data_IF_792688509955
#
_entry.id   IF_792688509955
#
_cell.length_a   1.000
_cell.length_b   1.000
_cell.length_c   1.000
_cell.angle_alpha   90.00
_cell.angle_beta   90.00
_cell.angle_gamma   90.00
#
_symmetry.space_group_name_H-M   'P 1'
#
loop_
_entity.id
_entity.type
_entity.pdbx_description
1 polymer ?
#
# COMPACT_ATOMS: atom_id res chain seq x y z
N UNK A 1 -18.93 -29.51 -34.96
CA UNK A 1 -17.58 -29.31 -34.40
C UNK A 1 -17.75 -28.40 -33.04
N UNK A 2 -17.80 -29.78 -31.84
CA UNK A 2 -17.74 -29.20 -30.58
C UNK A 2 -16.96 -29.89 -29.29
N UNK A 3 -15.49 -29.40 -29.46
CA UNK A 3 -14.73 -30.25 -28.33
C UNK A 3 -13.64 -29.23 -27.73
N UNK A 4 -13.42 -27.96 -28.43
CA UNK A 4 -12.44 -27.37 -27.56
C UNK A 4 -12.56 -26.28 -26.88
N UNK A 5 -13.58 -26.00 -26.45
CA UNK A 5 -14.29 -25.19 -25.17
C UNK A 5 -14.27 -25.58 -23.89
N UNK A 6 -13.92 -26.97 -23.39
CA UNK A 6 -14.04 -27.12 -21.96
C UNK A 6 -12.75 -27.63 -21.58
N UNK A 7 -11.81 -27.88 -22.30
CA UNK A 7 -10.32 -28.36 -22.31
C UNK A 7 -9.70 -26.86 -21.57
N UNK A 8 -9.65 -26.00 -21.88
CA UNK A 8 -8.81 -25.08 -21.32
C UNK A 8 -9.60 -24.31 -20.23
N UNK A 9 -10.70 -23.98 -20.15
CA UNK A 9 -11.30 -23.86 -18.78
C UNK A 9 -11.04 -25.23 -17.51
N UNK A 10 -10.87 -26.16 -17.84
CA UNK A 10 -10.36 -27.58 -16.71
C UNK A 10 -9.12 -27.52 -16.77
N UNK A 11 -8.08 -26.93 -17.50
CA UNK A 11 -6.66 -27.18 -17.56
C UNK A 11 -6.41 -25.90 -16.47
N UNK A 12 -7.40 -24.67 -16.79
CA UNK A 12 -7.09 -23.45 -15.78
C UNK A 12 -7.36 -23.75 -14.61
N UNK A 13 -8.87 -24.19 -14.04
CA UNK A 13 -8.79 -24.55 -13.09
C UNK A 13 -8.21 -25.80 -12.12
N UNK A 14 -7.44 -26.68 -13.32
CA UNK A 14 -6.65 -27.70 -12.42
C UNK A 14 -4.83 -27.06 -11.94
N UNK A 15 -4.72 -26.29 -12.58
CA UNK A 15 -3.55 -25.29 -12.54
C UNK A 15 -4.07 -24.72 -11.22
N UNK A 16 -5.04 -24.14 -10.98
CA UNK A 16 -5.38 -23.33 -9.54
C UNK A 16 -5.98 -24.44 -8.62
N UNK A 17 -6.15 -25.84 -9.02
CA UNK A 17 -6.43 -26.93 -7.98
C UNK A 17 -5.64 -27.50 -7.13
N UNK A 18 -4.38 -27.80 -7.68
CA UNK A 18 -3.25 -28.93 -7.31
C UNK A 18 -2.28 -27.86 -5.52
N UNK A 19 -1.98 -27.21 -6.23
CA UNK A 19 -1.07 -26.33 -5.10
C UNK A 19 -2.10 -25.44 -4.39
N UNK A 20 -2.92 -25.17 -4.93
CA UNK A 20 -3.60 -23.58 -4.17
C UNK A 20 -5.37 -23.76 -3.76
N UNK A 21 -5.79 -25.23 -3.56
CA UNK A 21 -7.05 -25.44 -3.50
C UNK A 21 -7.49 -25.48 -1.71
N UNK A 22 -5.90 -26.07 -0.73
CA UNK A 22 -6.09 -25.17 0.36
C UNK A 22 -6.06 -24.20 1.11
N UNK A 23 -5.36 -23.12 0.50
CA UNK A 23 -5.61 -21.70 0.52
C UNK A 23 -6.91 -21.53 0.43
N UNK A 24 -7.66 -21.80 -0.59
CA UNK A 24 -8.80 -21.21 -0.65
C UNK A 24 -10.28 -21.81 0.21
N UNK A 25 -9.71 -22.76 0.65
CA UNK A 25 -10.59 -23.26 1.80
C UNK A 25 -10.64 -22.59 2.97
N UNK A 26 -9.08 -22.35 3.52
CA UNK A 26 -9.01 -21.51 4.19
C UNK A 26 -9.61 -20.33 4.05
N UNK A 27 -9.21 -19.31 3.47
CA UNK A 27 -9.66 -18.24 3.06
C UNK A 27 -11.25 -17.96 3.27
N UNK A 28 -11.83 -19.30 2.55
CA UNK A 28 -13.53 -19.35 2.54
C UNK A 28 -13.92 -19.40 3.63
N UNK A 29 -13.28 -20.20 4.67
CA UNK A 29 -13.75 -20.33 6.34
C UNK A 29 -13.73 -19.26 6.89
N UNK A 30 -12.32 -18.10 6.76
CA UNK A 30 -12.18 -16.69 7.27
C UNK A 30 -13.48 -15.75 6.63
N UNK A 31 -13.26 -15.98 5.49
CA UNK A 31 -14.77 -14.90 4.95
C UNK A 31 -16.11 -15.23 5.56
N UNK A 32 -16.21 -16.68 5.64
CA UNK A 32 -17.34 -17.09 5.96
C UNK A 32 -17.22 -16.65 7.47
N UNK A 33 -16.63 -16.97 8.32
CA UNK A 33 -16.49 -16.16 9.47
C UNK A 33 -16.19 -14.75 9.61
N UNK A 34 -16.49 -14.27 8.56
CA UNK A 34 -16.46 -12.45 8.72
C UNK A 34 -15.25 -11.86 9.36
N UNK A 35 -13.73 -12.50 9.57
CA UNK A 35 -12.72 -12.01 9.80
C UNK A 35 -11.99 -11.26 8.37
N UNK A 36 -12.59 -12.08 7.53
CA UNK A 36 -12.07 -11.43 5.98
C UNK A 36 -12.45 -10.53 5.49
N UNK A 37 -12.26 -9.31 5.02
CA UNK A 37 -12.74 -7.82 4.27
C UNK A 37 -13.23 -8.37 3.18
N UNK A 38 -14.37 -9.05 2.54
CA UNK A 38 -14.79 -9.29 0.98
C UNK A 38 -14.04 -8.29 -0.46
N UNK A 39 -14.79 -6.67 0.59
CA UNK A 39 -14.54 -5.76 -0.73
C UNK A 39 -13.27 -4.80 -1.02
N UNK A 40 -12.17 -5.76 0.07
CA UNK A 40 -10.97 -5.25 -0.17
C UNK A 40 -10.31 -6.32 -0.38
N UNK A 41 -10.06 -7.59 -0.42
CA UNK A 41 -9.84 -8.99 -0.48
C UNK A 41 -8.35 -8.97 0.33
N UNK A 42 -8.94 -8.63 1.66
CA UNK A 42 -7.57 -8.75 2.62
C UNK A 42 -8.23 -9.11 4.14
N UNK A 43 -7.44 -9.31 5.18
CA UNK A 43 -7.84 -9.68 6.90
C UNK A 43 -8.31 -8.35 6.95
N UNK A 44 -9.42 -8.24 7.92
CA UNK A 44 -9.77 -7.13 8.73
C UNK A 44 -9.08 -6.69 9.64
N UNK A 45 -8.60 -5.71 9.67
CA UNK A 45 -7.56 -4.92 10.40
C UNK A 45 -8.32 -4.80 11.97
N UNK A 46 -9.54 -5.23 12.47
CA UNK A 46 -9.95 -4.91 13.31
C UNK A 46 -10.68 -6.57 13.62
N UNK A 47 -9.52 -7.38 14.36
CA UNK A 47 -9.96 -8.98 14.65
C UNK A 47 -9.59 -9.50 15.96
N UNK A 48 -9.42 -10.07 16.60
CA UNK A 48 -9.18 -10.59 18.12
C UNK A 48 -7.68 -11.77 17.29
N UNK A 49 -6.68 -11.35 18.47
CA UNK A 49 -5.49 -12.07 17.87
C UNK A 49 -5.17 -12.82 17.55
N UNK A 50 -6.23 -14.07 17.55
CA UNK A 50 -5.83 -15.47 17.15
C UNK A 50 -6.77 -15.60 15.98
N UNK A 51 -7.61 -15.00 15.25
CA UNK A 51 -8.22 -15.00 14.24
C UNK A 51 -7.25 -14.14 12.84
N UNK A 52 -6.97 -12.92 13.44
CA UNK A 52 -5.47 -12.08 12.89
C UNK A 52 -4.32 -13.30 12.54
N UNK A 53 -4.14 -13.85 13.78
CA UNK A 53 -2.87 -14.72 13.61
C UNK A 53 -3.37 -15.49 12.34
N UNK A 54 -4.74 -16.24 11.86
CA UNK A 54 -4.95 -17.52 10.84
C UNK A 54 -4.87 -16.62 9.93
N UNK A 55 -5.41 -14.94 9.61
CA UNK A 55 -5.92 -14.44 7.99
C UNK A 55 -4.55 -14.14 8.07
N UNK A 56 -3.85 -13.74 8.64
CA UNK A 56 -2.11 -13.15 8.30
C UNK A 56 -1.42 -14.59 7.71
N UNK A 57 -1.23 -15.34 7.95
CA UNK A 57 -0.97 -16.53 7.86
C UNK A 57 -1.59 -16.80 5.83
N UNK A 58 -2.75 -16.50 5.44
CA UNK A 58 -3.51 -16.56 4.05
C UNK A 58 -3.05 -15.48 3.43
N UNK A 59 -2.92 -14.62 4.34
CA UNK A 59 -2.71 -13.44 3.31
C UNK A 59 -1.25 -13.12 2.88
N UNK A 60 -0.25 -13.50 3.87
CA UNK A 60 1.08 -14.00 3.68
C UNK A 60 1.51 -15.08 2.70
N UNK A 61 0.56 -16.00 2.06
CA UNK A 61 0.85 -16.87 1.24
C UNK A 61 0.20 -16.46 -0.02
N UNK A 62 -0.44 -15.74 -0.06
CA UNK A 62 -1.17 -14.98 -1.48
C UNK A 62 -0.12 -13.86 -1.83
N UNK A 63 0.27 -13.06 -1.44
CA UNK A 63 1.42 -12.21 -1.56
C UNK A 63 2.42 -12.78 -2.44
N UNK A 64 2.66 -11.99 -3.18
CA UNK A 64 3.88 -12.49 -4.48
C UNK A 64 5.34 -12.14 -3.07
N UNK A 65 6.32 -12.87 -3.34
CA UNK A 65 7.76 -12.74 -2.90
C UNK A 65 8.03 -11.48 -2.84
N UNK A 66 7.94 -10.38 -3.55
CA UNK A 66 8.42 -9.50 -3.78
C UNK A 66 7.59 -8.07 -3.46
N UNK A 67 6.57 -8.87 -2.60
CA UNK A 67 5.16 -7.66 -1.95
C UNK A 67 6.33 -6.81 -1.11
N UNK A 68 6.47 -5.31 -0.64
CA UNK A 68 7.21 -4.49 -0.24
C UNK A 68 6.43 -4.64 1.18
N UNK A 69 7.36 -4.05 2.26
CA UNK A 69 7.21 -4.36 3.55
C UNK A 69 5.75 -3.88 4.06
N UNK A 70 5.35 -2.69 3.44
CA UNK A 70 3.90 -2.22 3.47
C UNK A 70 3.07 -3.00 3.29
N UNK A 71 2.98 -3.74 1.88
CA UNK A 71 1.55 -4.72 1.36
C UNK A 71 2.04 -5.73 1.93
N UNK A 72 2.79 -6.25 2.65
CA UNK A 72 2.83 -7.19 3.45
C UNK A 72 1.67 -6.94 5.03
N UNK A 73 1.68 -5.99 5.24
CA UNK A 73 0.45 -5.53 6.33
C UNK A 73 -0.78 -5.36 6.19
N UNK A 74 -2.01 -6.02 6.05
CA UNK A 74 -3.28 -5.26 5.68
C UNK A 74 -3.71 -3.71 6.07
N UNK A 75 -3.02 -3.33 6.38
CA UNK A 75 -3.19 -1.63 6.55
C UNK A 75 -1.68 -1.05 6.35
N UNK A 76 -1.21 -1.76 5.71
CA UNK A 76 -0.13 -0.74 4.99
C UNK A 76 -0.65 -0.06 4.03
N UNK A 77 -1.25 -0.08 3.28
CA UNK A 77 -1.89 1.85 2.90
C UNK A 77 -1.78 2.52 3.20
N UNK A 78 -2.94 2.18 4.51
CA UNK A 78 -2.68 3.55 5.22
C UNK A 78 -1.24 3.94 6.13
N UNK A 79 -0.34 3.74 6.29
CA UNK A 79 0.60 3.53 6.78
C UNK A 79 1.32 4.28 5.75
N UNK A 80 1.50 3.51 4.60
CA UNK A 80 2.43 4.20 3.40
C UNK A 80 1.71 5.95 3.42
N UNK A 81 0.76 6.08 3.20
CA UNK A 81 0.13 7.17 3.20
C UNK A 81 0.24 8.22 4.34
N UNK A 82 0.42 7.70 5.42
CA UNK A 82 1.10 7.99 6.65
C UNK A 82 2.70 8.96 6.48
N UNK A 83 2.85 8.01 6.17
CA UNK A 83 4.38 8.19 6.18
C UNK A 83 4.60 9.25 4.78
N UNK A 84 3.85 9.04 3.57
CA UNK A 84 4.30 10.27 2.81
C UNK A 84 3.98 11.36 3.17
N UNK A 85 2.55 11.58 3.77
CA UNK A 85 1.91 13.14 4.21
C UNK A 85 3.26 13.83 5.06
N UNK A 86 3.45 13.19 5.95
CA UNK A 86 4.44 13.36 7.24
C UNK A 86 5.83 14.04 6.48
N UNK A 87 6.28 12.98 5.25
CA UNK A 87 7.62 13.28 4.55
C UNK A 87 7.08 14.99 3.81
N UNK A 88 5.69 14.72 3.34
CA UNK A 88 5.00 16.00 2.42
C UNK A 88 5.63 17.65 3.21
N UNK A 89 5.04 17.36 4.39
CA UNK A 89 4.60 18.29 5.86
C UNK A 89 6.33 18.67 6.35
N UNK A 90 6.81 17.42 6.26
CA UNK A 90 8.38 17.41 6.53
C UNK A 90 9.34 18.55 5.19
N UNK A 91 9.16 18.22 4.54
CA UNK A 91 9.83 18.97 2.92
C UNK A 91 9.36 20.71 3.38
N UNK A 92 7.72 20.72 3.11
CA UNK A 92 7.49 22.04 3.37
C UNK A 92 7.83 22.92 4.04
N UNK A 93 8.18 22.41 5.25
CA UNK A 93 9.16 23.42 6.20
C UNK A 93 10.40 23.24 6.40
N UNK A 94 11.24 22.03 6.36
CA UNK A 94 12.45 22.36 6.21
C UNK A 94 12.95 23.02 4.88
N UNK A 95 12.64 22.49 4.08
CA UNK A 95 13.05 23.26 2.62
C UNK A 95 13.32 24.30 2.98
N UNK A 96 11.99 25.72 3.35
CA UNK A 96 12.20 27.05 3.30
C UNK A 96 13.61 27.35 4.67
N UNK A 97 12.99 26.50 5.97
CA UNK A 97 13.84 26.59 6.78
C UNK A 97 15.46 26.90 6.86
N UNK A 98 15.65 25.53 6.15
CA UNK A 98 17.36 25.58 5.27
C UNK A 98 17.68 26.78 4.81
N UNK A 99 16.91 26.47 3.44
CA UNK A 99 17.12 28.25 2.64
C UNK A 99 17.64 28.86 3.44
N UNK A 100 16.88 29.44 4.53
CA UNK A 100 16.96 30.34 5.10
C UNK A 100 18.61 30.80 6.18
N UNK A 101 18.97 29.62 6.57
CA UNK A 101 19.93 29.32 7.03
C UNK A 101 21.56 29.36 6.29
N UNK A 102 21.08 28.42 4.93
CA UNK A 102 22.06 28.63 4.13
C UNK A 102 22.69 30.01 3.19
N UNK A 103 21.29 30.46 2.90
CA UNK A 103 21.54 31.48 2.05
C UNK A 103 21.71 32.75 3.11
N UNK A 104 22.65 33.46 2.96
CA UNK A 104 22.88 34.73 3.57
C UNK A 104 21.80 35.83 3.13
N UNK A 105 21.67 36.65 4.47
CA UNK A 105 20.22 37.61 3.90
C UNK A 105 20.46 38.97 2.69
N UNK A 106 21.84 39.24 2.98
CA UNK A 106 22.04 39.69 1.30
C UNK A 106 22.11 39.58 0.08
N UNK A 107 21.73 38.19 -0.24
CA UNK A 107 21.08 37.33 -1.45
C UNK A 107 19.86 37.55 -1.21
N UNK A 108 18.98 37.53 -0.34
CA UNK A 108 17.61 36.98 0.28
C UNK A 108 16.92 38.52 -0.08
N UNK A 109 17.48 39.42 -0.04
CA UNK A 109 16.99 40.59 0.10
C UNK A 109 16.91 41.28 -1.22
N UNK A 110 18.30 40.67 -2.08
CA UNK A 110 18.34 41.56 -3.57
C UNK A 110 17.27 40.41 -4.27
N UNK A 111 16.64 39.64 -4.29
CA UNK A 111 15.65 39.40 -4.47
C UNK A 111 14.45 39.75 -4.35
N UNK A 112 13.94 39.57 -3.13
CA UNK A 112 13.20 40.20 -2.30
C UNK A 112 12.54 41.66 -2.71
N UNK A 113 13.42 42.23 -2.99
CA UNK A 113 13.54 43.39 -2.72
C UNK A 113 13.71 44.24 -4.37
N UNK A 114 14.52 43.30 -5.07
CA UNK A 114 14.80 43.88 -6.61
C UNK A 114 13.94 44.92 -7.80
N UNK A 115 12.30 44.60 -7.24
CA UNK A 115 11.12 44.90 -7.94
C UNK A 115 10.78 46.01 -7.26
N UNK A 116 11.29 46.58 -5.87
CA UNK A 116 10.64 48.09 -5.65
C UNK A 116 11.78 49.20 -6.58
N UNK A 117 13.47 49.11 -7.47
CA UNK A 117 13.35 50.35 -6.97
C UNK A 117 13.29 50.22 -8.83
N UNK A 118 12.35 50.21 -9.62
CA UNK A 118 12.17 51.31 -10.77
C UNK A 118 10.65 51.63 -11.07
N UNK A 119 10.63 52.64 -9.80
CA UNK A 119 9.55 53.24 -9.99
C UNK A 119 10.13 54.55 -9.03
N UNK A 120 10.88 55.72 -9.49
CA UNK A 120 10.56 56.84 -9.56
C UNK A 120 10.94 57.51 -10.29
#
# INVERSE_FOLDING_TARGET
MHGFSTTISKRFASNISEGHAEYYREFNRLASAGIWDQLNMRPKVFSTKTEKAAAMKVWQKMLPEDAGWFDRRPGGVFLKMLLHISLACFAVFMIPYTYEKVVPEEYRCKIKYKKNDGHH
#
